data_IF_677104700856
#
_entry.id   IF_677104700856
#
_cell.length_a   1.000
_cell.length_b   1.000
_cell.length_c   1.000
_cell.angle_alpha   90.00
_cell.angle_beta   90.00
_cell.angle_gamma   90.00
#
_symmetry.space_group_name_H-M   'P 1'
#
loop_
_entity.id
_entity.type
_entity.pdbx_description
1 polymer ?
#
# COMPACT_ATOMS: atom_id res chain seq x y z
N UNK A 1 14.11 -3.54 20.77
CA UNK A 1 13.85 -3.56 20.65
C UNK A 1 14.15 -2.67 19.39
N UNK A 2 14.16 -3.22 18.75
CA UNK A 2 14.08 -2.21 18.08
C UNK A 2 13.39 -1.64 17.53
N UNK A 3 13.71 -1.49 16.86
CA UNK A 3 13.50 0.20 16.50
C UNK A 3 13.65 0.34 15.04
N UNK A 4 12.66 0.32 14.28
CA UNK A 4 12.56 0.29 12.62
C UNK A 4 11.55 1.70 13.06
N UNK A 5 12.27 2.84 12.89
CA UNK A 5 11.32 3.99 12.67
C UNK A 5 10.45 4.25 11.51
N UNK A 6 11.41 4.15 10.37
CA UNK A 6 10.74 4.55 9.02
C UNK A 6 9.42 3.46 8.53
N UNK A 7 9.92 2.19 9.14
CA UNK A 7 9.30 1.00 8.60
C UNK A 7 8.13 1.22 9.64
N UNK A 8 7.78 2.08 10.69
CA UNK A 8 6.98 2.03 12.24
C UNK A 8 5.93 3.03 11.19
N UNK A 9 6.66 4.05 10.57
CA UNK A 9 5.99 5.27 10.07
C UNK A 9 5.07 4.73 9.33
N UNK A 10 5.80 3.88 8.22
CA UNK A 10 4.68 3.81 7.34
C UNK A 10 3.32 2.70 7.53
N UNK A 11 3.44 1.80 8.21
CA UNK A 11 2.64 0.83 9.07
C UNK A 11 1.78 2.21 9.75
N UNK A 12 2.20 2.41 10.72
CA UNK A 12 1.22 3.00 11.39
C UNK A 12 1.15 4.26 10.66
N UNK A 13 0.77 5.20 9.54
CA UNK A 13 0.44 5.80 8.85
C UNK A 13 -0.62 5.33 8.10
N UNK A 14 -0.78 4.18 7.72
CA UNK A 14 -1.42 2.95 7.28
C UNK A 14 -2.42 2.59 7.96
N UNK A 15 -2.67 2.56 9.25
CA UNK A 15 -3.65 2.35 10.04
C UNK A 15 -4.14 3.55 10.00
N UNK A 16 -4.02 4.49 10.45
CA UNK A 16 -4.89 5.84 10.67
C UNK A 16 -5.13 6.21 9.03
N UNK A 17 -4.59 5.97 7.76
CA UNK A 17 -5.52 5.97 6.28
C UNK A 17 -6.51 5.33 6.73
N UNK A 18 -5.98 3.77 7.04
CA UNK A 18 -7.47 2.63 6.68
C UNK A 18 -8.45 3.51 8.19
N UNK A 19 -8.34 3.65 9.52
CA UNK A 19 -8.91 4.34 10.36
C UNK A 19 -10.24 5.99 9.59
N UNK A 20 -9.42 6.43 8.85
CA UNK A 20 -9.93 7.99 8.16
C UNK A 20 -10.67 7.36 6.77
N UNK A 21 -10.81 6.02 6.68
CA UNK A 21 -11.28 5.03 5.54
C UNK A 21 -10.82 5.27 3.79
N UNK A 22 -9.33 5.97 4.13
CA UNK A 22 -8.59 6.40 2.87
C UNK A 22 -7.82 4.89 2.47
N UNK A 23 -8.07 3.57 2.68
CA UNK A 23 -7.78 2.66 2.14
C UNK A 23 -8.46 1.55 1.43
N UNK A 24 -8.25 0.79 0.31
CA UNK A 24 -8.47 -0.17 0.28
C UNK A 24 -7.79 -1.03 0.31
N UNK A 25 -8.20 -2.10 0.16
CA UNK A 25 -7.39 -3.40 -0.12
C UNK A 25 -8.05 -4.68 -0.49
N UNK A 26 -6.87 -5.28 -1.07
CA UNK A 26 -7.19 -6.75 -1.50
C UNK A 26 -7.73 -6.84 -3.07
N UNK A 27 -7.30 -7.81 -3.84
CA UNK A 27 -7.15 -7.88 -5.11
C UNK A 27 -8.40 -6.79 -6.00
N UNK A 28 -9.47 -6.75 -5.99
CA UNK A 28 -10.64 -6.54 -6.32
C UNK A 28 -10.70 -4.95 -6.04
N UNK A 29 -10.89 -4.41 -4.67
CA UNK A 29 -10.74 -3.16 -4.56
C UNK A 29 -9.96 -2.60 -5.13
N UNK A 30 -8.71 -2.87 -4.76
CA UNK A 30 -6.99 -2.39 -5.68
C UNK A 30 -7.27 -1.62 -6.47
N UNK A 31 -7.81 -2.80 -7.30
CA UNK A 31 -7.90 -2.35 -9.01
C UNK A 31 -8.77 -1.64 -9.26
N UNK A 32 -10.06 -1.70 -8.90
CA UNK A 32 -11.25 -0.79 -8.79
C UNK A 32 -10.34 0.70 -8.43
N UNK A 33 -9.86 0.84 -7.67
CA UNK A 33 -9.57 1.82 -7.38
C UNK A 33 -8.47 2.91 -8.02
N UNK A 34 -7.57 1.49 -8.61
CA UNK A 34 -6.54 2.30 -9.85
C UNK A 34 -7.24 2.37 -10.82
N UNK A 35 -8.20 1.88 -11.58
CA UNK A 35 -9.24 2.17 -12.66
C UNK A 35 -10.07 3.12 -12.67
N UNK A 36 -10.51 3.61 -11.49
CA UNK A 36 -11.33 4.25 -11.29
C UNK A 36 -10.79 6.02 -11.15
N UNK A 37 -9.41 6.17 -11.32
CA UNK A 37 -8.68 7.09 -11.10
C UNK A 37 -9.00 7.26 -8.78
N UNK A 38 -8.87 6.88 -8.70
CA UNK A 38 -8.89 7.11 -7.10
C UNK A 38 -8.06 6.66 -6.20
N UNK A 39 -7.19 5.82 -6.55
CA UNK A 39 -5.71 5.06 -6.15
C UNK A 39 -4.62 6.53 -6.19
N UNK A 40 -3.84 6.76 -5.12
CA UNK A 40 -2.96 7.48 -5.48
C UNK A 40 -1.48 6.89 -4.78
N UNK A 41 -1.77 5.82 -4.03
CA UNK A 41 -0.64 5.08 -4.00
C UNK A 41 -1.18 3.88 -4.06
N UNK A 42 -0.17 2.84 -4.24
CA UNK A 42 -0.40 1.14 -4.43
C UNK A 42 0.88 0.39 -3.51
N UNK A 43 0.24 -0.09 -2.44
CA UNK A 43 1.94 -0.88 -2.01
C UNK A 43 1.49 -2.37 -2.28
N UNK A 44 2.56 -3.13 -2.70
CA UNK A 44 2.76 -4.74 -2.81
C UNK A 44 3.25 -5.01 -1.89
N UNK A 45 2.65 -6.13 -1.54
CA UNK A 45 3.69 -6.99 -0.35
C UNK A 45 5.10 -7.52 -1.15
N UNK A 46 5.94 -7.30 -0.31
CA UNK A 46 7.48 -7.91 -0.69
C UNK A 46 7.04 -9.86 -1.11
N UNK A 47 6.40 -10.08 -0.74
CA UNK A 47 6.42 -12.21 -0.23
C UNK A 47 4.73 -12.33 -1.44
N UNK A 48 4.09 -11.34 -1.96
CA UNK A 48 3.46 -11.44 -2.80
C UNK A 48 3.19 -12.59 -3.67
N UNK A 49 2.62 -13.26 -4.96
CA UNK A 49 2.96 -14.47 -5.51
C UNK A 49 3.48 -13.35 -6.68
N UNK A 50 4.16 -14.17 -7.67
CA UNK A 50 5.13 -13.64 -9.13
C UNK A 50 3.87 -12.96 -9.52
N UNK A 51 2.19 -13.77 -9.98
CA UNK A 51 1.62 -13.01 -10.49
C UNK A 51 0.62 -11.94 -9.79
N UNK A 52 0.75 -11.74 -8.60
CA UNK A 52 0.21 -10.97 -8.42
C UNK A 52 1.02 -9.78 -8.23
N UNK A 53 2.11 -9.83 -7.88
CA UNK A 53 3.30 -9.11 -8.62
C UNK A 53 2.89 -7.88 -9.31
N UNK A 54 3.15 -8.91 -10.52
CA UNK A 54 3.30 -7.85 -12.06
C UNK A 54 1.81 -7.84 -12.49
N UNK A 55 0.69 -8.54 -11.80
CA UNK A 55 -0.53 -7.75 -12.76
C UNK A 55 -0.57 -6.10 -12.08
N UNK A 56 -0.25 -6.34 -10.54
CA UNK A 56 -0.35 -4.64 -9.73
C UNK A 56 0.62 -3.40 -10.38
N UNK A 57 1.68 -4.14 -10.50
CA UNK A 57 2.60 -3.42 -11.27
C UNK A 57 2.61 -2.94 -12.66
N UNK A 58 1.94 -3.55 -13.04
CA UNK A 58 1.99 -3.27 -14.71
C UNK A 58 0.70 -2.73 -14.39
N UNK A 59 -0.13 -2.95 -13.87
CA UNK A 59 -1.70 -2.31 -13.71
C UNK A 59 -1.02 -0.51 -13.41
N UNK A 60 -0.09 -0.12 -12.50
CA UNK A 60 0.02 0.92 -11.72
C UNK A 60 0.55 1.73 -12.80
N UNK A 61 1.81 0.84 -13.83
CA UNK A 61 2.49 1.40 -14.74
C UNK A 61 1.63 2.08 -15.81
N UNK A 62 0.64 1.30 -16.27
CA UNK A 62 -0.48 2.06 -17.11
C UNK A 62 -1.35 3.29 -16.50
N UNK A 63 -1.80 3.20 -15.47
CA UNK A 63 -2.68 4.20 -15.44
C UNK A 63 -1.72 5.46 -14.64
N UNK A 64 -0.35 5.16 -14.16
CA UNK A 64 0.21 5.80 -14.04
C UNK A 64 0.42 6.37 -12.66
N UNK A 65 -0.12 5.00 -11.78
CA UNK A 65 -0.14 5.08 -10.32
C UNK A 65 0.86 5.24 -9.63
N UNK A 66 1.18 5.73 -8.42
CA UNK A 66 3.05 5.26 -8.11
C UNK A 66 2.66 3.77 -7.21
N UNK A 67 3.98 3.74 -7.05
CA UNK A 67 3.40 1.92 -6.33
C UNK A 67 4.84 1.65 -6.17
N UNK A 68 4.96 0.84 -4.77
CA UNK A 68 5.62 0.45 -3.92
C UNK A 68 5.67 -1.22 -3.34
N UNK A 69 6.88 -1.78 -3.65
CA UNK A 69 6.78 -3.02 -2.42
C UNK A 69 7.25 -3.05 -1.29
N UNK A 70 6.33 -3.45 -0.42
CA UNK A 70 6.77 -3.02 0.87
C UNK A 70 6.26 -3.89 1.45
N UNK A 71 7.10 -4.40 2.84
CA UNK A 71 7.20 -4.89 3.75
C UNK A 71 6.33 -6.68 3.13
N UNK A 72 5.30 -7.62 4.05
CA UNK A 72 5.15 -8.76 3.64
C UNK A 72 3.20 -8.40 4.03
N UNK A 73 2.72 -9.77 3.39
CA UNK A 73 1.40 -9.67 3.29
C UNK A 73 0.65 -9.64 4.94
N UNK A 74 1.40 -10.14 5.41
CA UNK A 74 0.74 -10.31 6.87
C UNK A 74 1.08 -9.02 7.46
N UNK A 75 1.91 -8.25 7.38
CA UNK A 75 2.38 -7.31 8.12
C UNK A 75 1.68 -6.38 7.95
N UNK A 76 1.57 -6.16 6.64
CA UNK A 76 0.46 -5.04 5.60
C UNK A 76 -0.98 -5.22 5.90
N UNK A 77 -1.11 -6.61 6.19
CA UNK A 77 -2.66 -6.70 6.32
C UNK A 77 -2.98 -6.52 7.80
N UNK A 78 -2.51 -6.70 8.95
CA UNK A 78 -2.12 -6.53 10.16
C UNK A 78 -2.61 -4.94 10.58
N UNK A 79 -1.53 -4.20 9.88
CA UNK A 79 -1.35 -2.72 10.00
C UNK A 79 -2.72 -1.66 9.91
N UNK A 80 -3.23 -2.66 8.69
CA UNK A 80 -4.71 -1.99 8.60
C UNK A 80 -6.24 -2.72 9.11
N UNK A 81 -5.88 -3.81 9.82
CA UNK A 81 -6.78 -4.14 10.56
C UNK A 81 -7.64 -5.87 10.01
N UNK A 82 -6.71 -6.36 8.99
CA UNK A 82 -6.96 -7.43 8.15
C UNK A 82 -6.36 -8.09 8.42
N UNK A 83 -6.91 -9.31 7.39
CA UNK A 83 -6.15 -10.40 7.74
C UNK A 83 -4.63 -10.33 6.41
N UNK A 84 -4.27 -11.01 6.38
CA UNK A 84 -3.13 -10.52 5.25
C UNK A 84 -3.73 -9.98 3.60
N UNK A 85 -2.58 -9.12 3.51
CA UNK A 85 -3.43 -8.26 2.38
C UNK A 85 -2.10 -8.70 1.41
N UNK A 86 -2.12 -8.77 -0.17
CA UNK A 86 -1.09 -9.01 -1.08
C UNK A 86 -0.62 -7.44 -1.41
N UNK A 87 -2.42 -6.65 -1.63
CA UNK A 87 -2.03 -5.08 -2.01
C UNK A 87 -3.12 -4.37 -1.42
N UNK A 88 -2.73 -2.84 -1.01
CA UNK A 88 -3.81 -2.28 -1.01
C UNK A 88 -3.23 -0.96 -1.95
N UNK A 89 -4.38 0.17 -1.87
CA UNK A 89 -4.71 0.86 -2.50
C UNK A 89 -4.47 2.27 -1.46
N UNK A 90 -3.87 3.68 -1.24
CA UNK A 90 -4.16 4.73 -0.57
C UNK A 90 -4.40 5.57 -1.20
N UNK A 91 -6.57 5.88 -1.14
CA UNK A 91 -7.28 6.64 -1.68
C UNK A 91 -7.09 8.39 -1.20
N UNK A 92 -6.34 8.72 -0.65
CA UNK A 92 -6.10 10.07 -0.50
C UNK A 92 -4.61 10.86 -0.37
N UNK A 93 -4.55 11.82 -1.34
CA UNK A 93 -3.51 12.42 -2.05
C UNK A 93 -2.34 12.87 -0.43
N UNK A 94 -2.82 13.10 0.28
CA UNK A 94 -2.51 13.97 1.31
C UNK A 94 -1.99 12.45 1.99
N UNK A 95 -2.63 11.79 2.69
CA UNK A 95 -2.29 10.34 3.27
C UNK A 95 -0.93 9.33 2.34
N UNK A 96 -1.52 9.84 1.03
CA UNK A 96 -0.46 9.11 -0.10
C UNK A 96 1.02 9.82 -0.28
N UNK A 97 1.12 11.24 -0.37
CA UNK A 97 2.15 11.82 -0.02
C UNK A 97 3.27 12.01 0.78
N UNK A 98 2.31 11.59 2.32
CA UNK A 98 3.30 11.39 3.64
C UNK A 98 3.88 9.64 3.69
N UNK A 99 3.13 8.98 3.15
CA UNK A 99 3.45 7.35 3.12
C UNK A 99 4.90 7.38 2.32
N UNK A 100 4.26 8.27 1.01
CA UNK A 100 5.64 7.95 -0.18
C UNK A 100 6.93 8.45 0.57
N UNK A 101 6.81 9.64 1.54
CA UNK A 101 8.28 10.44 1.40
C UNK A 101 8.83 9.53 2.56
N UNK A 102 7.75 8.48 3.75
CA UNK A 102 8.65 7.65 4.67
C UNK A 102 8.98 6.44 3.61
N UNK A 103 8.51 6.04 2.79
CA UNK A 103 9.01 4.83 1.65
C UNK A 103 10.60 5.36 1.46
N UNK A 104 10.22 6.65 0.58
CA UNK A 104 11.20 6.80 0.26
C UNK A 104 12.53 6.93 1.21
N UNK A 105 12.48 7.26 2.16
CA UNK A 105 13.39 7.52 3.33
C UNK A 105 13.86 5.58 4.21
N UNK A 106 12.98 4.94 3.75
CA UNK A 106 13.36 3.63 4.10
C UNK A 106 14.29 3.24 3.93
N UNK A 107 14.64 3.27 2.61
CA UNK A 107 15.57 2.87 2.13
C UNK A 107 17.36 2.77 2.44
#
# INVERSE_FOLDING_TARGET
>A
MQNRPNRDRVLSMLGLATRSRNVVSGGFATEEAVKNGKAYLVIIAENASDNTRKKYSNMCEFYKVPYWYYSEKEILGHAIGKEERSCLAVTDAGFADSIRKHLVDSK
#
